data_IF_415385015812
#
_entry.id   IF_415385015812
#
_cell.length_a   1.000
_cell.length_b   1.000
_cell.length_c   1.000
_cell.angle_alpha   90.00
_cell.angle_beta   90.00
_cell.angle_gamma   90.00
#
_symmetry.space_group_name_H-M   'P 1'
#
loop_
_entity.id
_entity.type
_entity.pdbx_description
1 polymer ?
#
# COMPACT_ATOMS: atom_id res chain seq x y z
N UNK A 1 -19.68 28.86 -9.95
CA UNK A 1 -19.79 27.31 -8.93
C UNK A 1 -19.07 27.97 -7.68
N UNK A 2 -19.81 27.84 -6.87
CA UNK A 2 -19.77 27.37 -5.81
C UNK A 2 -18.55 26.64 -4.74
N UNK A 3 -18.03 27.22 -3.66
CA UNK A 3 -17.49 26.24 -2.92
C UNK A 3 -17.87 25.32 -1.64
N UNK A 4 -18.46 24.50 -2.16
CA UNK A 4 -19.05 23.22 -0.97
C UNK A 4 -17.80 23.21 -0.13
N UNK A 5 -17.35 24.04 1.16
CA UNK A 5 -17.02 23.10 2.16
C UNK A 5 -16.86 22.46 2.83
N UNK A 6 -16.60 21.27 3.26
CA UNK A 6 -17.13 20.12 4.25
C UNK A 6 -17.21 20.87 5.46
N UNK A 7 -18.57 20.44 6.16
CA UNK A 7 -19.40 20.49 6.94
C UNK A 7 -19.07 20.14 7.98
N UNK A 8 -18.96 20.96 9.06
CA UNK A 8 -18.42 21.04 10.65
C UNK A 8 -18.40 20.05 11.02
N UNK A 9 -19.81 18.91 11.22
CA UNK A 9 -20.08 18.13 11.90
C UNK A 9 -20.50 17.05 10.75
N UNK A 10 -18.97 16.57 10.65
CA UNK A 10 -18.64 14.82 10.11
C UNK A 10 -18.85 13.77 11.38
N UNK A 11 -19.41 12.79 10.86
CA UNK A 11 -19.20 11.55 11.70
C UNK A 11 -17.86 10.93 11.83
N UNK A 12 -17.27 10.43 12.94
CA UNK A 12 -16.24 10.08 13.15
C UNK A 12 -15.29 8.54 12.36
N UNK A 13 -16.22 7.90 11.69
CA UNK A 13 -15.85 7.27 11.09
C UNK A 13 -15.57 7.72 9.57
N UNK A 14 -16.26 9.10 9.08
CA UNK A 14 -15.50 9.68 7.68
C UNK A 14 -14.24 10.26 8.35
N UNK A 15 -14.53 10.67 9.51
CA UNK A 15 -12.70 11.50 9.81
C UNK A 15 -11.92 10.16 9.54
N UNK A 16 -12.18 9.12 10.24
CA UNK A 16 -10.81 8.38 10.20
C UNK A 16 -10.92 7.49 8.64
N UNK A 17 -11.60 7.70 7.99
CA UNK A 17 -11.47 7.03 6.66
C UNK A 17 -10.68 8.33 5.70
N UNK A 18 -11.07 9.70 6.09
CA UNK A 18 -9.90 10.68 5.65
C UNK A 18 -8.68 10.83 6.06
N UNK A 19 -8.60 10.09 7.33
CA UNK A 19 -7.28 10.47 7.67
C UNK A 19 -6.21 9.08 6.85
N UNK A 20 -6.81 7.55 6.86
CA UNK A 20 -6.15 6.94 6.25
C UNK A 20 -5.50 7.34 4.76
N UNK A 21 -6.75 8.12 3.67
CA UNK A 21 -6.58 8.37 2.68
C UNK A 21 -5.31 9.20 2.51
N UNK A 22 -5.59 10.02 3.69
CA UNK A 22 -4.30 11.07 3.84
C UNK A 22 -2.96 10.59 3.90
N UNK A 23 -2.92 9.44 5.22
CA UNK A 23 -2.26 8.71 5.65
C UNK A 23 -1.39 7.89 4.38
N UNK A 24 -2.08 7.53 3.54
CA UNK A 24 -1.74 6.40 2.20
C UNK A 24 -1.15 7.40 1.56
N UNK A 25 -1.86 8.49 0.89
CA UNK A 25 -0.99 10.00 -0.27
C UNK A 25 0.21 10.15 0.54
N UNK A 26 0.43 10.54 1.39
CA UNK A 26 1.58 11.43 2.46
C UNK A 26 2.57 9.92 2.30
N UNK A 27 2.05 8.62 2.47
CA UNK A 27 2.91 7.39 2.76
C UNK A 27 3.89 7.63 1.00
N UNK A 28 2.57 7.34 -0.10
CA UNK A 28 3.27 7.18 -1.14
C UNK A 28 3.99 8.01 -1.92
N UNK A 29 3.77 9.95 -1.09
CA UNK A 29 4.65 10.60 -1.65
C UNK A 29 5.59 10.72 -1.46
N UNK A 30 6.21 10.63 0.34
CA UNK A 30 6.69 11.02 0.79
C UNK A 30 7.81 10.06 1.84
N UNK A 31 7.42 8.71 1.71
CA UNK A 31 8.05 8.08 2.54
C UNK A 31 9.69 7.44 1.87
N UNK A 32 9.89 7.79 0.44
CA UNK A 32 11.01 7.57 -0.47
C UNK A 32 11.64 8.77 0.15
N UNK A 33 11.67 9.48 0.17
CA UNK A 33 12.31 10.74 -0.12
C UNK A 33 12.89 11.13 1.87
N UNK A 34 11.89 10.60 3.03
CA UNK A 34 12.20 10.51 3.84
C UNK A 34 13.10 9.56 4.21
N UNK A 35 13.22 8.03 3.52
CA UNK A 35 13.89 7.56 3.91
C UNK A 35 15.14 7.32 3.24
N UNK A 36 15.61 8.07 1.73
CA UNK A 36 16.93 7.95 1.66
C UNK A 36 17.27 9.69 2.59
N UNK A 37 16.72 10.46 2.57
CA UNK A 37 17.06 11.47 3.62
C UNK A 37 17.39 10.69 4.79
N UNK A 38 16.77 10.02 5.37
CA UNK A 38 17.67 9.16 6.69
C UNK A 38 18.81 8.43 6.31
N UNK A 39 18.64 8.08 5.39
CA UNK A 39 20.03 7.51 4.94
C UNK A 39 21.16 8.87 4.77
N UNK A 40 20.80 9.52 3.84
CA UNK A 40 22.19 10.39 3.96
C UNK A 40 22.70 10.96 5.24
N UNK A 41 21.63 11.18 6.29
CA UNK A 41 22.30 11.91 7.32
C UNK A 41 22.77 11.05 7.91
N UNK A 42 22.36 9.50 8.23
CA UNK A 42 22.87 8.56 8.58
C UNK A 42 24.71 8.28 8.00
N UNK A 43 25.13 8.22 7.10
CA UNK A 43 26.00 8.57 6.31
C UNK A 43 27.23 9.44 7.17
N UNK A 44 26.49 10.71 6.83
CA UNK A 44 27.16 11.97 7.44
C UNK A 44 27.20 11.83 9.29
N UNK A 45 26.87 11.09 10.02
CA UNK A 45 26.57 11.13 11.37
C UNK A 45 27.78 10.60 12.19
N UNK A 46 27.13 10.12 13.04
CA UNK A 46 28.09 9.69 14.61
C UNK A 46 27.55 7.66 13.61
N UNK A 47 26.54 7.71 13.35
CA UNK A 47 25.95 6.13 13.28
C UNK A 47 26.29 6.02 11.86
N UNK A 48 27.41 6.33 11.23
CA UNK A 48 27.83 5.92 9.74
C UNK A 48 27.41 4.36 9.29
N UNK A 49 28.05 3.82 10.46
CA UNK A 49 27.42 2.01 10.65
C UNK A 49 26.80 1.65 10.07
N UNK A 50 25.34 2.11 10.52
CA UNK A 50 24.12 1.68 10.27
C UNK A 50 23.86 1.58 9.35
N UNK A 51 24.01 2.85 8.18
CA UNK A 51 23.83 3.16 6.84
C UNK A 51 24.81 2.08 5.93
N UNK A 52 26.54 2.15 6.50
CA UNK A 52 27.03 1.08 5.66
C UNK A 52 26.00 -0.18 5.85
N UNK A 53 26.07 -0.93 6.87
CA UNK A 53 25.22 -2.17 6.90
C UNK A 53 24.02 -2.33 6.16
N UNK A 54 22.78 -1.09 6.24
CA UNK A 54 22.24 -1.36 5.51
C UNK A 54 22.63 -1.20 3.88
N UNK A 55 23.33 -0.57 3.69
CA UNK A 55 24.32 -0.46 2.18
C UNK A 55 24.18 -2.12 1.39
N UNK A 56 25.39 -2.93 2.46
CA UNK A 56 25.37 -3.86 2.32
C UNK A 56 24.25 -4.88 2.28
N UNK A 57 23.54 -4.71 2.76
CA UNK A 57 22.07 -5.32 2.70
C UNK A 57 21.05 -5.61 1.60
N UNK A 58 21.20 -4.04 1.02
CA UNK A 58 20.82 -3.34 0.01
C UNK A 58 21.36 -3.81 -1.22
N UNK A 59 22.76 -4.22 -0.93
CA UNK A 59 23.52 -5.27 -2.46
C UNK A 59 23.49 -6.06 -2.51
N UNK A 60 23.12 -6.93 -1.48
CA UNK A 60 23.01 -8.52 -1.43
C UNK A 60 21.12 -8.55 -1.50
N UNK A 61 20.48 -7.36 -1.65
CA UNK A 61 18.91 -7.69 -1.98
C UNK A 61 18.63 -7.12 -3.43
N UNK A 62 19.49 -6.77 -3.75
CA UNK A 62 19.55 -6.01 -5.30
C UNK A 62 18.46 -6.41 -6.00
N UNK A 63 17.71 -7.52 -6.15
CA UNK A 63 17.06 -8.58 -7.26
C UNK A 63 15.40 -8.39 -6.39
N UNK A 64 15.20 -8.31 -5.77
CA UNK A 64 14.44 -8.18 -4.35
C UNK A 64 13.03 -7.64 -5.42
N UNK A 65 13.26 -6.45 -5.68
CA UNK A 65 12.29 -5.44 -6.22
C UNK A 65 11.26 -6.40 -7.82
N UNK A 66 12.40 -6.89 -8.35
CA UNK A 66 12.61 -7.54 -9.32
C UNK A 66 11.47 -8.78 -9.70
N UNK A 67 11.81 -9.61 -8.57
CA UNK A 67 11.30 -10.90 -7.63
C UNK A 67 9.96 -10.19 -7.02
N UNK A 68 9.44 -9.18 -6.93
CA UNK A 68 8.18 -9.19 -6.55
C UNK A 68 7.75 -8.53 -4.84
N UNK A 69 8.82 -8.26 -4.14
CA UNK A 69 9.70 -7.46 -3.36
C UNK A 69 9.60 -8.27 -2.11
N UNK A 70 9.09 -7.61 -1.13
CA UNK A 70 8.95 -8.09 0.17
C UNK A 70 7.37 -7.55 0.79
N UNK A 71 6.83 -8.68 1.15
CA UNK A 71 4.91 -8.07 1.32
C UNK A 71 4.94 -8.95 3.24
N UNK A 72 4.77 -7.85 4.08
CA UNK A 72 4.29 -8.13 5.05
C UNK A 72 2.80 -8.24 5.29
N UNK A 73 2.58 -9.86 5.94
CA UNK A 73 0.92 -9.77 6.14
C UNK A 73 0.08 -8.83 7.24
N UNK A 74 1.16 -8.83 8.11
CA UNK A 74 0.31 -8.05 9.30
C UNK A 74 0.06 -6.36 8.95
N UNK A 75 1.09 -6.02 8.13
CA UNK A 75 1.06 -4.54 7.27
C UNK A 75 -0.27 -4.58 6.46
N UNK A 76 -0.76 -5.43 5.20
CA UNK A 76 -1.71 -5.68 4.95
C UNK A 76 -3.10 -5.94 5.77
N UNK A 77 -2.90 -6.15 6.78
CA UNK A 77 -4.37 -6.54 7.26
C UNK A 77 -4.16 -5.64 8.75
N UNK A 78 -3.50 -4.33 8.62
CA UNK A 78 -3.62 -3.25 9.28
C UNK A 78 -5.45 -2.60 9.10
N UNK A 79 -6.00 -2.08 10.37
CA UNK A 79 -7.47 -1.25 10.62
C UNK A 79 -7.41 -0.56 9.17
N UNK A 80 -6.15 0.47 9.42
CA UNK A 80 -6.26 1.65 8.14
C UNK A 80 -6.97 1.17 7.09
N UNK A 81 -6.63 -0.10 5.97
CA UNK A 81 -7.00 -0.15 4.67
C UNK A 81 -8.64 -0.41 4.52
N UNK A 82 -9.40 -0.91 5.89
CA UNK A 82 -10.67 -0.65 6.02
C UNK A 82 -11.21 0.84 5.30
N UNK A 83 -10.98 1.42 6.46
CA UNK A 83 -11.01 3.20 6.43
C UNK A 83 -10.90 3.78 5.13
N UNK A 84 -9.74 2.83 4.48
CA UNK A 84 -8.91 3.50 2.85
C UNK A 84 -10.09 3.08 2.00
N UNK A 85 -10.98 2.03 1.90
CA UNK A 85 -11.54 0.99 0.62
C UNK A 85 -12.75 1.68 1.04
N UNK A 86 -13.55 1.72 2.58
CA UNK A 86 -14.65 2.61 2.52
C UNK A 86 -14.81 4.17 2.30
N UNK A 87 -13.47 4.29 2.23
CA UNK A 87 -13.57 6.16 1.57
C UNK A 87 -13.67 6.08 0.23
N UNK A 88 -13.56 4.99 -0.47
CA UNK A 88 -13.62 5.23 -2.26
C UNK A 88 -14.92 3.82 -2.38
N UNK A 89 -15.43 3.89 -1.84
CA UNK A 89 -16.68 2.34 -2.03
C UNK A 89 -16.04 1.22 -2.26
N UNK A 90 -14.53 0.95 -2.19
CA UNK A 90 -13.64 0.09 -2.85
C UNK A 90 -14.54 -1.31 -2.77
N UNK A 91 -14.93 -2.38 -3.72
CA UNK A 91 -15.19 -3.73 -3.71
C UNK A 91 -14.79 -4.31 -4.65
N UNK A 92 -14.25 -5.77 -4.11
CA UNK A 92 -13.59 -6.81 -4.96
C UNK A 92 -14.52 -7.73 -4.87
N UNK A 93 -15.47 -8.31 -6.36
CA UNK A 93 -16.33 -9.29 -6.47
C UNK A 93 -15.51 -10.27 -7.41
N UNK A 94 -15.87 -11.26 -7.04
CA UNK A 94 -15.45 -12.49 -7.72
C UNK A 94 -16.66 -13.17 -8.56
N UNK A 95 -15.82 -12.97 -9.86
CA UNK A 95 -17.05 -12.97 -10.89
C UNK A 95 -16.39 -14.82 -11.36
N UNK A 96 -15.82 -15.33 -11.09
CA UNK A 96 -15.04 -16.72 -11.56
C UNK A 96 -13.86 -17.40 -10.86
N UNK A 97 -14.41 -18.63 -10.44
CA UNK A 97 -13.27 -19.03 -9.27
C UNK A 97 -12.28 -19.42 -9.90
N UNK A 98 -11.02 -18.70 -9.53
CA UNK A 98 -9.74 -19.01 -10.20
C UNK A 98 -8.87 -20.04 -9.54
N UNK A 99 -8.61 -20.72 -9.59
CA UNK A 99 -7.67 -22.21 -9.12
C UNK A 99 -6.63 -22.02 -9.11
N UNK A 100 -6.12 -22.16 -7.77
CA UNK A 100 -4.77 -21.57 -6.78
C UNK A 100 -3.51 -22.58 -7.11
N UNK A 101 -3.88 -23.51 -8.17
CA UNK A 101 -2.19 -24.12 -8.93
C UNK A 101 -1.80 -23.71 -10.09
N UNK A 102 -2.41 -22.43 -10.32
CA UNK A 102 -2.04 -21.71 -12.05
C UNK A 102 -1.40 -20.52 -11.56
N UNK A 103 -0.96 -19.50 -12.11
CA UNK A 103 -0.49 -18.27 -12.22
C UNK A 103 -1.56 -17.32 -13.13
N UNK A 104 -1.68 -16.31 -12.33
CA UNK A 104 -2.62 -15.46 -13.32
C UNK A 104 -1.91 -13.86 -13.69
N UNK A 105 -1.93 -13.46 -14.53
CA UNK A 105 -1.79 -12.02 -14.65
C UNK A 105 -3.37 -11.30 -14.78
N UNK A 106 -3.04 -9.94 -13.40
CA UNK A 106 -4.40 -9.37 -13.43
C UNK A 106 -3.93 -7.58 -14.18
N UNK A 107 -5.14 -7.51 -14.92
CA UNK A 107 -4.85 -6.41 -15.81
C UNK A 107 -5.43 -5.35 -14.96
N UNK A 108 -5.76 -3.97 -14.86
CA UNK A 108 -6.30 -3.40 -13.79
C UNK A 108 -6.44 -1.92 -14.76
N UNK A 109 -7.77 -1.70 -14.90
CA UNK A 109 -7.80 -0.39 -15.93
C UNK A 109 -9.89 0.12 -15.33
N UNK A 110 -9.73 1.85 -15.13
CA UNK A 110 -8.63 2.43 -15.30
C UNK A 110 -7.85 2.90 -14.24
N UNK A 111 -6.67 3.21 -14.49
CA UNK A 111 -5.50 3.25 -13.78
C UNK A 111 -5.62 4.91 -13.64
N UNK A 112 -5.83 5.37 -12.62
CA UNK A 112 -5.29 6.92 -12.01
C UNK A 112 -3.44 6.64 -11.64
N UNK A 113 -2.67 7.68 -11.65
CA UNK A 113 -1.46 8.48 -10.87
C UNK A 113 -1.34 7.25 -9.91
N UNK A 114 -1.83 7.10 -9.11
CA UNK A 114 -1.74 6.64 -7.15
C UNK A 114 -2.55 5.26 -7.57
N UNK A 115 -3.14 4.55 -8.59
CA UNK A 115 -3.81 3.43 -8.23
C UNK A 115 -4.26 2.97 -7.47
N UNK A 116 -5.45 3.89 -6.93
CA UNK A 116 -6.01 3.78 -5.29
C UNK A 116 -6.77 2.12 -5.17
N UNK A 117 -7.48 1.60 -6.62
CA UNK A 117 -8.39 0.66 -6.58
C UNK A 117 -7.68 -0.73 -6.43
N UNK A 118 -6.48 -0.85 -7.32
CA UNK A 118 -5.61 -1.98 -7.31
C UNK A 118 -4.64 -2.00 -6.09
N UNK A 119 -4.12 -0.66 -5.21
CA UNK A 119 -3.78 -0.64 -4.15
C UNK A 119 -5.03 -1.11 -2.79
N UNK A 120 -6.27 -0.75 -3.25
CA UNK A 120 -7.13 -1.11 -2.05
C UNK A 120 -7.21 -2.94 -2.17
N UNK A 121 -7.61 -2.97 -3.32
CA UNK A 121 -8.11 -4.58 -3.74
C UNK A 121 -6.85 -5.75 -3.70
N UNK A 122 -5.20 -5.47 -4.00
CA UNK A 122 -4.46 -6.12 -4.08
C UNK A 122 -3.18 -6.06 -3.14
N UNK A 123 -2.95 -5.04 -2.68
CA UNK A 123 -1.78 -4.51 -1.99
C UNK A 123 -2.07 -4.48 -0.54
N UNK A 124 -3.36 -4.41 0.06
CA UNK A 124 -4.11 -4.74 1.29
C UNK A 124 -4.80 -5.82 1.40
N UNK A 125 -5.38 -5.96 2.71
CA UNK A 125 -6.63 -7.17 2.91
C UNK A 125 -8.05 -6.00 3.45
N UNK A 126 -8.32 -4.72 2.86
CA UNK A 126 -9.30 -3.74 2.96
C UNK A 126 -10.49 -4.20 2.35
N UNK A 127 -10.29 -4.84 1.25
CA UNK A 127 -11.32 -5.70 0.92
C UNK A 127 -11.58 -7.21 0.92
N UNK A 128 -10.69 -7.92 1.28
CA UNK A 128 -10.37 -9.32 1.58
C UNK A 128 -10.13 -10.03 0.26
N UNK A 129 -9.36 -9.64 -0.07
CA UNK A 129 -8.66 -10.42 -1.11
C UNK A 129 -8.40 -11.74 -0.71
N UNK A 130 -7.41 -12.26 0.52
CA UNK A 130 -7.26 -13.67 0.73
C UNK A 130 -8.71 -14.49 1.23
N UNK A 131 -9.75 -13.75 1.29
CA UNK A 131 -11.19 -14.28 1.91
C UNK A 131 -11.55 -14.64 0.36
N UNK A 132 -11.40 -13.85 -0.74
CA UNK A 132 -12.30 -14.46 -2.03
C UNK A 132 -11.41 -15.11 -2.72
N UNK A 133 -9.94 -15.23 -2.74
CA UNK A 133 -9.06 -16.19 -3.17
C UNK A 133 -8.23 -16.54 -2.46
N UNK A 134 -9.08 -17.53 -1.63
CA UNK A 134 -7.92 -18.52 -0.91
C UNK A 134 -6.82 -19.34 -1.88
N UNK A 135 -5.45 -19.28 -1.36
CA UNK A 135 -4.18 -20.00 -1.65
C UNK A 135 -3.85 -19.21 -3.10
N UNK A 136 -4.40 -18.17 -3.54
CA UNK A 136 -3.80 -17.13 -4.31
C UNK A 136 -2.90 -15.63 -3.81
N UNK A 137 -2.21 -15.80 -4.05
CA UNK A 137 -1.24 -14.75 -3.88
C UNK A 137 -1.27 -13.13 -4.40
N UNK A 138 -1.60 -12.08 -4.34
CA UNK A 138 -2.14 -10.74 -5.35
C UNK A 138 -0.38 -10.51 -5.49
N UNK A 139 -0.03 -9.99 -6.04
CA UNK A 139 1.59 -9.55 -6.36
C UNK A 139 2.30 -10.53 -6.05
N UNK A 140 3.30 -10.73 -6.77
CA UNK A 140 4.37 -11.40 -5.99
C UNK A 140 5.30 -10.12 -5.38
#
# INVERSE_FOLDING_TARGET
>A
MWIHFAPLRVPFSRRLQTVAVLQWAVSFLAMAQFCLALYILLLFSRYWYLALLYGVWLYIDWDTPSKGGRRWQWVRKWPVWRYFAEYFPIKLVCTATLDPQHNYILGFHPHGVLVVGAFGNFCTEGTGFSRLFPGITPIY
#
